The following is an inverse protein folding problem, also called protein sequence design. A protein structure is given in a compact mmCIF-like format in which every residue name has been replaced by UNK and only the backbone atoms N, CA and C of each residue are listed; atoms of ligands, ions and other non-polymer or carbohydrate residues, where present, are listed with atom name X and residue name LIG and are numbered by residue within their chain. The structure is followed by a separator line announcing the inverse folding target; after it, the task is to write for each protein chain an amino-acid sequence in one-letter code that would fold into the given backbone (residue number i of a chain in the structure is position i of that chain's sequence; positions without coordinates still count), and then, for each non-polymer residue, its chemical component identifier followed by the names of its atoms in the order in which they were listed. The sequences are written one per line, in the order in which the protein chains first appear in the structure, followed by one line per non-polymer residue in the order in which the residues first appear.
data_IF_395459827695
#
_entry.id   IF_395459827695
#
_cell.length_a   1.000
_cell.length_b   1.000
_cell.length_c   1.000
_cell.angle_alpha   90.00
_cell.angle_beta   90.00
_cell.angle_gamma   90.00
#
_symmetry.space_group_name_H-M   'P 1'
#
loop_
_entity.id
_entity.type
_entity.pdbx_description
1 polymer ?
#
# COMPACT_ATOMS: atom_id res chain seq x y z
N UNK A 1 9.68 -15.32 -0.22
CA UNK A 1 9.12 -13.98 -0.95
C UNK A 1 9.63 -12.83 0.70
N UNK A 2 9.93 -11.71 0.33
CA UNK A 2 10.63 -11.28 1.46
C UNK A 2 9.65 -9.70 1.52
N UNK A 3 8.62 -9.41 2.70
CA UNK A 3 8.02 -8.24 2.47
C UNK A 3 8.55 -6.98 2.62
N UNK A 4 9.58 -6.91 3.73
CA UNK A 4 10.38 -5.96 4.43
C UNK A 4 11.56 -5.79 3.11
N UNK A 5 11.48 -6.53 2.03
CA UNK A 5 12.20 -6.12 0.97
C UNK A 5 11.67 -5.01 0.19
N UNK A 6 10.41 -5.39 -0.41
CA UNK A 6 9.63 -4.47 -1.12
C UNK A 6 9.30 -3.35 -0.58
N UNK A 7 8.99 -3.09 1.09
CA UNK A 7 8.32 -2.28 2.17
C UNK A 7 9.37 -1.35 2.20
N UNK A 8 10.92 -2.17 1.96
CA UNK A 8 12.04 -0.52 2.35
C UNK A 8 12.15 -0.42 0.74
N UNK A 9 11.76 -0.67 -0.38
CA UNK A 9 12.66 -0.18 -1.44
C UNK A 9 11.34 0.72 -1.66
N UNK A 10 10.15 0.50 -1.31
CA UNK A 10 8.68 1.64 -1.47
C UNK A 10 8.82 2.69 -0.69
N UNK A 11 9.52 2.81 0.75
CA UNK A 11 9.91 3.75 1.67
C UNK A 11 10.88 4.45 1.08
N UNK A 12 11.90 3.95 0.78
CA UNK A 12 13.05 4.67 0.28
C UNK A 12 13.09 5.40 -1.22
N UNK A 13 12.03 5.20 -2.22
CA UNK A 13 11.54 5.28 -2.93
C UNK A 13 10.43 7.06 -2.89
N UNK A 14 9.61 6.79 -1.85
CA UNK A 14 8.70 7.93 -0.74
C UNK A 14 9.89 9.00 -0.06
N UNK A 15 10.51 8.80 0.47
CA UNK A 15 11.58 9.65 0.70
C UNK A 15 12.60 10.39 -0.19
N UNK A 16 12.67 9.52 -1.42
CA UNK A 16 13.28 10.51 -2.66
C UNK A 16 12.76 11.35 -3.73
N UNK A 17 11.14 11.64 -3.28
CA UNK A 17 10.51 12.26 -3.72
C UNK A 17 10.30 12.06 -5.21
N UNK A 18 9.78 11.03 -5.38
CA UNK A 18 9.38 10.35 -6.97
C UNK A 18 8.20 9.13 -6.61
N UNK A 19 6.63 10.00 -6.36
CA UNK A 19 5.87 9.44 -5.84
C UNK A 19 5.32 8.71 -7.60
N UNK A 20 5.57 9.09 -8.85
CA UNK A 20 4.98 8.72 -9.36
C UNK A 20 5.78 7.08 -9.68
N UNK A 21 6.96 7.29 -9.83
CA UNK A 21 7.68 5.94 -9.74
C UNK A 21 7.39 5.20 -8.48
N UNK A 22 7.35 5.63 -7.58
CA UNK A 22 6.51 4.41 -6.52
C UNK A 22 5.49 3.61 -6.99
N UNK A 23 4.45 5.09 -7.12
CA UNK A 23 3.21 4.01 -7.64
C UNK A 23 2.94 3.34 -9.25
N UNK A 24 3.99 3.76 -9.66
CA UNK A 24 4.29 2.40 -10.66
C UNK A 24 5.00 1.35 -10.23
N UNK A 25 6.40 0.96 -9.50
CA UNK A 25 6.49 -0.04 -8.81
C UNK A 25 5.96 -0.80 -8.50
N UNK A 26 4.66 -0.09 -7.60
CA UNK A 26 3.69 -1.17 -6.83
C UNK A 26 2.45 -1.95 -7.65
N UNK A 27 2.44 -0.94 -8.86
CA UNK A 27 1.53 -1.50 -9.53
C UNK A 27 2.06 -2.91 -10.89
N UNK A 28 3.53 -2.26 -10.34
CA UNK A 28 4.14 -3.49 -11.14
C UNK A 28 4.10 -4.71 -10.64
N UNK A 29 4.67 -4.42 -9.12
CA UNK A 29 4.75 -5.49 -8.80
C UNK A 29 3.58 -6.85 -8.20
N UNK A 30 2.75 -5.83 -8.29
CA UNK A 30 1.02 -6.22 -8.56
C UNK A 30 0.57 -7.16 -9.37
N UNK A 31 0.78 -6.52 -10.74
CA UNK A 31 0.30 -7.44 -11.87
C UNK A 31 1.94 -8.45 -11.65
N UNK A 32 2.88 -8.77 -10.97
CA UNK A 32 3.81 -9.62 -11.27
C UNK A 32 3.31 -11.07 -10.00
N UNK A 33 3.05 -10.36 -9.26
CA UNK A 33 2.58 -11.30 -8.16
C UNK A 33 0.92 -11.94 -8.05
N UNK A 34 0.23 -11.37 -9.00
CA UNK A 34 -1.33 -11.60 -10.14
C UNK A 34 -0.53 -12.66 -11.17
N UNK A 35 0.43 -12.99 -11.62
CA UNK A 35 1.01 -13.45 -12.76
C UNK A 35 1.42 -14.91 -12.20
N UNK A 36 2.21 -14.21 -11.04
CA UNK A 36 2.96 -15.76 -10.25
C UNK A 36 1.57 -16.81 -9.78
N UNK A 37 0.37 -15.90 -9.43
CA UNK A 37 -0.64 -16.64 -9.00
C UNK A 37 -1.47 -17.57 -9.62
N UNK A 38 -1.23 -17.62 -10.94
CA UNK A 38 -2.01 -17.98 -12.16
C UNK A 38 -1.30 -19.00 -12.65
N UNK A 39 0.18 -19.02 -12.46
CA UNK A 39 0.91 -20.51 -12.39
C UNK A 39 1.57 -21.29 -11.81
N UNK A 40 1.62 -20.67 -9.99
CA UNK A 40 1.14 -21.16 -9.53
C UNK A 40 0.23 -21.61 -7.75
N UNK A 41 -0.62 -21.72 -8.30
CA UNK A 41 -1.96 -21.44 -7.39
C UNK A 41 -1.38 -22.50 -6.00
N UNK A 42 -1.04 -22.98 -5.38
CA UNK A 42 -0.16 -23.11 -4.45
C UNK A 42 0.21 -22.14 -3.52
N UNK A 43 0.67 -20.58 -4.47
CA UNK A 43 1.01 -19.88 -3.92
C UNK A 43 0.01 -18.62 -3.63
N UNK A 44 -1.01 -18.69 -2.43
CA UNK A 44 -1.55 -17.49 -2.43
C UNK A 44 -1.24 -16.28 -1.65
N UNK A 45 -1.14 -15.42 -3.03
CA UNK A 45 -0.06 -13.78 -2.61
C UNK A 45 -1.53 -12.88 -2.63
N UNK A 46 -2.75 -13.21 -1.89
CA UNK A 46 -3.78 -12.61 -2.06
C UNK A 46 -3.95 -11.05 -1.14
N UNK A 47 -3.70 -11.64 0.01
CA UNK A 47 -3.40 -11.22 1.50
C UNK A 47 -2.08 -10.12 1.25
N UNK A 48 -0.85 -10.53 0.71
CA UNK A 48 0.03 -9.54 0.23
C UNK A 48 -0.24 -8.40 -1.22
N UNK A 49 -0.98 -9.08 -2.19
CA UNK A 49 -1.78 -8.50 -3.41
C UNK A 49 -2.49 -6.60 -2.67
N UNK A 50 -3.69 -7.42 -1.68
CA UNK A 50 -4.22 -6.69 -0.66
C UNK A 50 -3.57 -5.03 -0.15
N UNK A 51 -2.79 -5.87 0.34
CA UNK A 51 -2.02 -4.63 1.17
C UNK A 51 -1.48 -3.70 0.22
N UNK A 52 -0.62 -4.48 -1.09
CA UNK A 52 -0.16 -3.61 -1.89
C UNK A 52 -0.97 -2.52 -2.85
N UNK A 53 -2.24 -2.99 -3.05
CA UNK A 53 -3.27 -2.55 -3.52
C UNK A 53 -4.23 -1.26 -2.27
N UNK A 54 -3.99 -1.48 -0.87
CA UNK A 54 -4.07 -0.39 -0.45
C UNK A 54 -3.73 0.63 -0.02
N UNK A 55 -1.88 0.56 -0.45
CA UNK A 55 -0.80 1.30 -0.18
C UNK A 55 -0.96 2.00 -1.43
N UNK A 56 -1.36 1.73 -2.97
CA UNK A 56 -1.32 2.36 -3.98
C UNK A 56 -2.77 2.89 -3.55
N UNK A 57 -3.88 3.07 -3.39
CA UNK A 57 -5.20 3.85 -3.24
C UNK A 57 -4.93 4.77 -2.27
N UNK A 58 -4.35 4.83 -0.76
CA UNK A 58 -3.38 5.80 -0.17
C UNK A 58 -2.74 7.36 -0.91
N UNK A 59 -1.28 6.24 -1.75
CA UNK A 59 -0.65 6.98 -2.57
C UNK A 59 -1.85 8.42 -2.95
N UNK A 60 -2.70 7.30 -3.99
CA UNK A 60 -3.32 7.82 -5.18
C UNK A 60 -4.54 9.10 -4.39
N UNK A 61 -5.19 9.00 -2.99
CA UNK A 61 -5.65 10.27 -2.73
C UNK A 61 -7.39 9.27 -2.71
N UNK A 62 -6.86 7.86 -2.76
CA UNK A 62 -8.66 7.38 -3.12
C UNK A 62 -8.83 6.80 -1.23
N UNK A 63 -7.70 6.18 -0.83
CA UNK A 63 -8.18 5.79 0.45
C UNK A 63 -7.80 6.29 1.72
N UNK A 64 -8.50 6.33 3.16
CA UNK A 64 -7.74 6.86 4.02
C UNK A 64 -6.93 6.06 5.05
N UNK A 65 -5.95 6.73 5.42
CA UNK A 65 -5.21 5.93 6.39
C UNK A 65 -5.43 5.00 7.18
N UNK A 66 -6.75 5.45 7.71
CA UNK A 66 -7.12 4.64 8.75
C UNK A 66 -8.18 3.06 8.51
N UNK A 67 -8.87 3.57 7.30
CA UNK A 67 -9.12 2.01 6.06
C UNK A 67 -7.97 1.51 5.77
N UNK A 68 -7.17 1.87 5.23
CA UNK A 68 -5.45 1.07 5.09
C UNK A 68 -5.00 0.49 6.11
N UNK A 69 -5.02 1.21 7.37
CA UNK A 69 -4.61 0.23 8.34
C UNK A 69 -5.73 -1.00 9.45
N UNK A 70 -6.96 -0.58 9.24
CA UNK A 70 -7.78 -1.84 9.21
C UNK A 70 -7.51 -2.94 8.12
N UNK A 71 -7.49 -2.79 6.89
CA UNK A 71 -6.78 -3.72 5.88
C UNK A 71 -5.57 -4.16 6.70
N UNK A 72 -4.55 -3.56 6.85
CA UNK A 72 -3.52 -4.03 7.45
C UNK A 72 -3.16 -5.64 8.68
N UNK A 73 -4.34 -4.92 9.81
CA UNK A 73 -4.76 -5.65 10.50
C UNK A 73 -5.34 -7.07 10.59
N UNK A 74 -6.46 -6.48 9.43
CA UNK A 74 -7.28 -7.91 8.97
C UNK A 74 -6.90 -8.75 8.67
N UNK A 75 -5.78 -8.59 7.51
CA UNK A 75 -5.12 -9.36 6.69
C UNK A 75 -3.78 -9.81 7.18
N UNK A 76 -3.76 -11.24 6.90
CA UNK A 76 -2.67 -12.18 7.02
C UNK A 76 -1.64 -11.75 6.71
N UNK A 77 -0.77 -10.79 6.26
CA UNK A 77 0.34 -10.43 5.47
C UNK A 77 1.12 -10.18 6.35
N UNK A 78 1.27 -10.51 7.94
CA UNK A 78 2.39 -10.76 8.32
C UNK A 78 3.20 -12.27 8.60
N UNK A 79 2.40 -12.79 7.73
CA UNK A 79 3.20 -14.17 7.27
C UNK A 79 4.37 -13.56 6.07
N UNK A 80 4.35 -13.03 5.33
CA UNK A 80 5.12 -12.08 4.42
C UNK A 80 6.47 -11.07 4.77
N UNK A 81 6.18 -10.70 6.42
CA UNK A 81 7.38 -10.29 7.26
C UNK A 81 8.04 -10.48 8.25
N UNK A 82 9.04 -11.61 7.79
CA UNK A 82 9.93 -12.77 8.97
C UNK A 82 10.55 -12.35 10.35
N UNK A 83 11.14 -11.01 9.88
CA UNK A 83 11.97 -9.69 10.61
C UNK A 83 10.92 -8.89 11.56
N UNK A 84 9.82 -8.58 11.61
CA UNK A 84 9.20 -7.80 12.23
C UNK A 84 8.62 -8.58 13.50
N UNK A 85 9.28 -8.14 14.15
CA UNK A 85 9.07 -8.59 15.99
C UNK A 85 7.63 -8.35 16.62
N UNK A 86 7.10 -7.20 16.52
CA UNK A 86 5.83 -6.33 16.79
C UNK A 86 4.99 -6.33 15.70
N UNK A 87 4.27 -6.49 15.09
CA UNK A 87 3.33 -6.10 14.50
C UNK A 87 2.43 -5.23 14.25
N UNK A 88 2.08 -4.84 15.52
CA UNK A 88 1.04 -3.31 16.11
C UNK A 88 2.28 -2.45 15.60
N UNK A 89 3.68 -2.25 16.45
CA UNK A 89 4.22 -1.28 16.19
C UNK A 89 4.59 -0.83 14.81
N UNK A 90 4.64 -2.37 14.04
CA UNK A 90 5.33 -1.96 12.37
C UNK A 90 4.27 -1.24 11.66
N UNK A 91 2.93 -2.09 11.99
CA UNK A 91 1.59 -1.07 10.97
C UNK A 91 1.75 0.35 11.57
N UNK A 92 1.87 0.90 13.09
CA UNK A 92 1.93 2.00 13.56
C UNK A 92 3.03 2.97 12.66
N UNK A 93 4.21 2.01 12.34
CA UNK A 93 5.50 3.14 11.89
C UNK A 93 5.05 3.20 10.43
N UNK A 94 4.31 2.47 9.86
CA UNK A 94 4.06 2.79 8.47
C UNK A 94 3.08 3.70 8.51
N UNK A 95 1.80 3.43 9.15
CA UNK A 95 0.87 4.66 9.03
C UNK A 95 1.39 5.85 9.24
N UNK A 96 2.31 6.09 10.21
CA UNK A 96 3.03 7.09 10.53
C UNK A 96 3.58 8.06 9.28
N UNK A 97 4.84 7.01 9.25
CA UNK A 97 5.58 7.32 7.41
C UNK A 97 3.99 8.05 6.71
N UNK A 98 3.48 7.21 6.00
CA UNK A 98 2.47 7.61 5.12
C UNK A 98 1.87 9.14 4.99
N UNK A 99 1.75 8.92 6.49
CA UNK A 99 0.89 10.67 7.08
C UNK A 99 1.87 11.94 6.61
N UNK A 100 2.98 11.68 6.97
CA UNK A 100 4.29 12.54 6.43
C UNK A 100 4.23 12.46 4.82
N UNK A 101 4.36 10.93 4.15
CA UNK A 101 4.36 11.08 2.71
C UNK A 101 3.37 12.32 2.09
N UNK A 102 1.56 11.89 2.71
CA UNK A 102 0.47 12.47 2.38
C UNK A 102 0.78 13.95 2.18
N UNK A 103 1.58 14.43 3.01
CA UNK A 103 1.48 15.80 3.76
C UNK A 103 2.44 16.61 2.53
N UNK A 104 3.71 15.62 2.38
CA UNK A 104 4.69 15.99 1.25
C UNK A 104 4.48 16.01 0.13
N UNK A 105 3.61 15.28 -0.24
CA UNK A 105 3.18 15.62 -2.04
C UNK A 105 1.60 15.62 -2.07
N UNK A 106 1.43 16.15 -1.09
CA UNK A 106 -0.35 17.58 -1.09
C UNK A 106 -1.14 16.39 -1.87
N UNK A 107 -1.11 15.16 -0.72
CA UNK A 107 -2.07 13.83 -1.22
C UNK A 107 -3.36 14.17 -0.61
N UNK A 108 -4.56 14.22 -1.00
CA UNK A 108 -5.97 14.66 -0.57
C UNK A 108 -6.61 13.44 -0.59
N UNK A 109 -6.86 13.29 1.24
CA UNK A 109 -7.38 12.52 1.75
C UNK A 109 -9.32 12.42 2.17
N UNK A 110 -10.18 11.70 1.82
CA UNK A 110 -10.06 11.04 0.27
C UNK A 110 -10.22 12.20 -0.71
N UNK A 111 -9.90 11.73 -1.71
CA UNK A 111 -10.66 12.90 -3.24
C UNK A 111 -11.89 12.93 -3.18
N UNK A 112 -12.75 13.76 -2.30
CA UNK A 112 -13.88 13.87 -3.14
C UNK A 112 -14.14 14.53 -3.99
N UNK A 113 -14.65 13.93 -5.30
CA UNK A 113 -14.88 14.26 -6.23
C UNK A 113 -16.35 14.41 -6.09
N UNK A 114 -16.82 15.77 -5.78
CA UNK A 114 -18.23 16.03 -5.74
C UNK A 114 -18.60 15.84 -7.12
N UNK A 115 -19.15 15.02 -7.36
CA UNK A 115 -19.89 14.76 -8.78
C UNK A 115 -20.71 15.58 -8.13
N UNK A 116 -20.86 17.17 -8.96
CA UNK A 116 -21.90 17.71 -8.91
C UNK A 116 -23.18 17.46 -9.04
N UNK A 117 -23.71 17.70 -8.22
CA UNK A 117 -25.20 17.19 -7.78
C UNK A 117 -26.12 18.27 -8.98
N UNK A 118 -25.65 18.51 -9.95
CA UNK A 118 -26.20 18.88 -11.38
C UNK A 118 -25.85 18.64 -12.52
N UNK A 119 -26.76 17.69 -13.26
CA UNK A 119 -26.88 17.64 -14.50
C UNK A 119 -28.54 17.09 -14.55
N UNK A 120 -28.97 17.94 -14.59
CA UNK A 120 -30.46 17.31 -14.67
C UNK A 120 -30.73 17.92 -16.05
#
# INVERSE_FOLDING_TARGET
MNGETDYGIIMSALAMGDLRDTQSRIRKRIFRLKAESKVDPTRNFDAYIRMLEGLESVLSGKESLEDFRKDLNSVKVSGYFRFVGNWDDFVNTIVYYLYYFIDRYNIHLPAFNSKRSDDR
#
